data_IF_560204525540
#
_entry.id   IF_560204525540
#
_cell.length_a   1.000
_cell.length_b   1.000
_cell.length_c   1.000
_cell.angle_alpha   90.00
_cell.angle_beta   90.00
_cell.angle_gamma   90.00
#
_symmetry.space_group_name_H-M   'P 1'
#
loop_
_entity.id
_entity.type
_entity.pdbx_description
1 polymer ?
#
# COMPACT_ATOMS: atom_id res chain seq x y z
N UNK A 1 17.81 -0.10 4.72
CA UNK A 1 16.86 0.20 6.35
C UNK A 1 15.67 -0.61 5.82
N UNK A 2 15.77 -1.81 7.14
CA UNK A 2 14.34 -2.72 6.68
C UNK A 2 12.99 -1.99 7.33
N UNK A 3 11.69 -1.92 6.70
CA UNK A 3 10.54 -1.72 6.85
C UNK A 3 9.71 -2.85 6.75
N UNK A 4 9.38 -2.64 7.77
CA UNK A 4 8.51 -3.92 8.52
C UNK A 4 6.94 -3.61 7.79
N UNK A 5 6.53 -4.68 7.21
CA UNK A 5 5.18 -4.70 6.40
C UNK A 5 4.30 -4.10 7.14
N UNK A 6 4.06 -3.78 8.05
CA UNK A 6 2.82 -3.44 8.51
C UNK A 6 2.99 -1.61 8.71
N UNK A 7 3.93 -1.27 8.16
CA UNK A 7 4.12 0.23 7.89
C UNK A 7 4.25 0.47 6.80
N UNK A 8 4.64 -0.51 5.43
CA UNK A 8 4.35 -0.58 4.28
C UNK A 8 2.67 -0.04 4.19
N UNK A 9 1.61 -1.31 4.47
CA UNK A 9 0.46 -1.42 4.74
C UNK A 9 -0.31 0.47 5.10
N UNK A 10 0.56 1.17 5.91
CA UNK A 10 0.13 2.07 6.54
C UNK A 10 0.49 2.98 5.24
N UNK A 11 1.55 3.29 4.85
CA UNK A 11 1.93 4.03 3.86
C UNK A 11 0.95 3.51 2.52
N UNK A 12 1.12 2.91 2.11
CA UNK A 12 0.13 2.25 0.88
C UNK A 12 -1.45 2.88 1.34
N UNK A 13 -2.39 2.88 2.30
CA UNK A 13 -3.00 2.80 2.69
C UNK A 13 -3.08 4.08 3.23
N UNK A 14 -2.55 4.83 3.06
CA UNK A 14 -2.24 6.63 2.55
C UNK A 14 -2.41 7.33 1.21
N UNK A 15 -1.38 6.57 0.81
CA UNK A 15 -1.30 6.87 -0.75
C UNK A 15 -2.41 6.25 -1.27
N UNK A 16 -3.41 5.31 -0.91
CA UNK A 16 -5.00 4.96 -1.81
C UNK A 16 -5.57 5.99 -1.11
N UNK A 17 -5.80 6.43 0.08
CA UNK A 17 -6.79 7.48 0.79
C UNK A 17 -6.40 8.54 0.14
N UNK A 18 -5.18 8.87 0.08
CA UNK A 18 -4.91 10.05 -0.86
C UNK A 18 -5.66 10.35 -2.20
N UNK A 19 -5.20 9.20 -3.18
CA UNK A 19 -5.82 9.43 -4.82
C UNK A 19 -7.26 9.41 -4.43
N UNK A 20 -7.94 8.61 -4.01
CA UNK A 20 -9.33 8.49 -3.65
C UNK A 20 -9.98 9.79 -2.96
N UNK A 21 -9.14 10.49 -1.48
CA UNK A 21 -10.37 11.22 -1.59
C UNK A 21 -9.63 12.63 -1.35
N UNK A 22 -8.64 12.92 -1.69
CA UNK A 22 -7.28 14.78 -1.81
C UNK A 22 -6.69 14.47 -0.92
N UNK A 23 -7.28 14.06 0.15
CA UNK A 23 -6.95 14.94 1.50
C UNK A 23 -6.98 13.26 2.89
N UNK A 24 -6.07 13.19 3.67
CA UNK A 24 -6.03 12.16 4.56
C UNK A 24 -5.87 12.75 5.92
N UNK A 25 -6.78 11.86 7.03
CA UNK A 25 -6.32 12.20 8.44
C UNK A 25 -6.72 10.43 8.85
N UNK A 26 -5.73 10.43 9.76
CA UNK A 26 -6.18 9.23 11.09
C UNK A 26 -7.52 8.46 11.06
N UNK A 27 -8.18 9.30 11.28
CA UNK A 27 -9.91 8.43 11.34
C UNK A 27 -10.12 7.87 9.78
N UNK A 28 -9.49 8.66 8.92
CA UNK A 28 -10.01 7.78 7.36
C UNK A 28 -8.99 6.22 7.37
N UNK A 29 -7.61 6.33 7.95
CA UNK A 29 -7.14 5.43 8.03
C UNK A 29 -7.39 4.04 9.26
N UNK A 30 -8.00 4.67 10.58
CA UNK A 30 -8.97 3.87 11.48
C UNK A 30 -10.01 2.98 10.65
N UNK A 31 -10.72 3.80 9.45
CA UNK A 31 -12.16 3.02 9.23
C UNK A 31 -11.85 2.37 7.84
N UNK A 32 -10.52 2.70 7.46
CA UNK A 32 -10.25 1.69 5.96
C UNK A 32 -9.27 0.07 6.55
N UNK A 33 -8.39 0.59 7.49
CA UNK A 33 -7.71 -0.57 8.33
C UNK A 33 -8.84 -1.19 9.53
N UNK A 34 -9.81 -1.03 10.06
CA UNK A 34 -10.40 -1.34 10.95
C UNK A 34 -9.30 -1.59 12.32
N UNK A 35 -8.76 -0.67 12.45
CA UNK A 35 -8.24 -0.49 13.64
C UNK A 35 -7.99 0.28 14.77
N UNK A 36 -7.74 -0.19 16.12
CA UNK A 36 -8.08 0.65 17.04
C UNK A 36 -7.26 2.33 16.41
N UNK A 37 -7.81 3.57 17.00
CA UNK A 37 -7.75 4.80 17.42
C UNK A 37 -6.67 4.99 18.21
N UNK A 38 -5.84 4.08 19.46
CA UNK A 38 -4.58 4.22 19.65
C UNK A 38 -3.85 3.66 18.89
N UNK A 39 -3.76 2.52 18.33
CA UNK A 39 -2.88 1.60 17.17
C UNK A 39 -2.70 2.37 16.09
N UNK A 40 -3.23 3.32 15.34
CA UNK A 40 -3.43 4.14 14.30
C UNK A 40 -2.50 5.76 14.75
N UNK A 41 -3.04 6.00 15.52
CA UNK A 41 -1.64 6.74 16.55
C UNK A 41 -0.64 6.82 17.07
N UNK A 42 -0.18 5.48 17.32
CA UNK A 42 1.04 4.91 17.64
C UNK A 42 2.10 4.99 16.33
N UNK A 43 1.21 4.51 15.18
CA UNK A 43 1.73 3.68 13.89
C UNK A 43 2.06 5.54 13.48
N UNK A 44 0.73 6.63 12.85
CA UNK A 44 1.63 7.93 12.63
C UNK A 44 2.83 8.23 13.76
N UNK A 45 2.55 7.73 15.00
CA UNK A 45 3.63 8.34 15.55
C UNK A 45 4.96 8.04 14.97
N UNK A 46 5.25 7.21 15.06
CA UNK A 46 6.70 6.22 13.92
C UNK A 46 6.34 6.32 12.80
N UNK A 47 5.49 6.34 11.88
CA UNK A 47 6.23 6.91 10.20
C UNK A 47 6.33 8.45 10.42
N UNK A 48 5.81 9.01 11.31
CA UNK A 48 6.37 10.97 11.20
C UNK A 48 8.17 10.73 11.92
N UNK A 49 8.20 10.03 13.04
CA UNK A 49 9.72 9.81 13.32
C UNK A 49 10.05 9.38 12.81
N UNK A 50 9.66 8.32 12.04
CA UNK A 50 10.89 8.17 10.84
C UNK A 50 10.81 9.13 8.98
N UNK A 51 10.52 10.04 9.47
CA UNK A 51 10.26 10.81 7.85
C UNK A 51 9.60 10.69 6.79
N UNK A 52 8.55 9.26 6.92
CA UNK A 52 7.78 9.06 6.08
C UNK A 52 6.43 9.50 5.94
N UNK A 53 6.15 10.02 6.78
CA UNK A 53 4.67 10.64 6.78
C UNK A 53 5.20 12.74 7.66
N UNK A 54 4.35 13.54 7.08
CA UNK A 54 3.82 14.84 7.55
C UNK A 54 2.99 14.64 8.25
N UNK A 55 2.23 15.60 9.26
CA UNK A 55 1.45 15.72 9.52
C UNK A 55 1.29 17.46 10.21
N UNK A 56 0.41 17.63 9.87
CA UNK A 56 0.01 19.80 10.18
C UNK A 56 -0.44 19.43 11.09
N UNK A 57 -1.29 21.08 11.36
CA UNK A 57 -1.33 21.65 12.54
C UNK A 57 -3.21 21.25 12.77
N UNK A 58 -4.06 20.88 11.66
CA UNK A 58 -5.12 20.39 11.34
C UNK A 58 -5.17 18.93 11.32
N UNK A 59 -4.19 18.16 11.67
CA UNK A 59 -4.33 16.49 11.00
C UNK A 59 -4.32 16.28 9.51
N UNK A 60 -4.14 16.78 8.71
CA UNK A 60 -3.85 16.12 7.65
C UNK A 60 -2.72 15.79 7.46
N UNK A 61 -2.64 14.37 6.89
CA UNK A 61 -1.33 13.19 6.47
C UNK A 61 -1.04 13.48 4.91
N UNK A 62 0.29 13.41 5.33
CA UNK A 62 1.00 13.77 3.61
C UNK A 62 1.81 12.74 4.01
N UNK A 63 2.28 12.31 2.49
CA UNK A 63 3.53 11.26 2.58
C UNK A 63 4.71 11.87 2.04
N UNK A 64 5.88 11.84 2.60
CA UNK A 64 7.48 12.12 2.09
C UNK A 64 7.48 11.81 1.08
N UNK A 65 8.78 12.32 0.50
CA UNK A 65 9.26 11.99 -0.54
C UNK A 65 9.57 10.01 -0.89
N UNK A 66 10.58 10.06 0.50
CA UNK A 66 10.82 8.99 1.13
C UNK A 66 9.41 7.71 1.28
N UNK A 67 8.46 8.07 2.11
CA UNK A 67 7.03 7.25 2.13
C UNK A 67 6.18 6.95 0.94
N UNK A 68 6.36 7.92 0.35
CA UNK A 68 5.67 7.72 -0.87
C UNK A 68 6.49 7.06 -2.17
N UNK A 69 7.72 7.10 -2.32
CA UNK A 69 8.37 6.22 -3.08
C UNK A 69 7.97 4.62 -2.32
N UNK A 70 7.55 4.69 -1.17
CA UNK A 70 7.84 3.08 -0.67
C UNK A 70 6.15 2.89 -0.65
N UNK A 71 4.96 3.90 -0.89
CA UNK A 71 4.51 2.98 -0.98
C UNK A 71 3.85 3.14 -2.34
N UNK A 72 4.17 3.63 -3.24
CA UNK A 72 4.03 3.44 -4.79
C UNK A 72 4.37 2.42 -5.05
N UNK A 73 5.76 1.67 -4.67
CA UNK A 73 6.53 0.36 -5.05
C UNK A 73 5.70 -0.91 -4.67
N UNK A 74 4.77 -0.59 -3.41
CA UNK A 74 3.95 -1.12 -3.10
C UNK A 74 2.91 -1.66 -3.52
N UNK A 75 1.83 -0.68 -3.71
CA UNK A 75 0.76 -0.21 -4.56
C UNK A 75 0.53 -0.99 -5.79
N UNK A 76 1.85 -0.64 -6.50
CA UNK A 76 2.34 -1.15 -7.97
C UNK A 76 1.94 -2.58 -8.18
N UNK A 77 2.70 -3.31 -6.78
CA UNK A 77 2.50 -4.77 -6.69
C UNK A 77 1.71 -5.22 -6.40
N UNK A 78 0.83 -4.91 -5.85
CA UNK A 78 -0.51 -4.87 -5.20
C UNK A 78 -1.43 -4.82 -6.85
N UNK A 79 -1.50 -3.58 -7.42
CA UNK A 79 -2.10 -3.35 -8.62
C UNK A 79 -1.89 -4.31 -9.29
N UNK A 80 -0.54 -4.71 -10.00
CA UNK A 80 0.15 -6.05 -10.73
C UNK A 80 -0.54 -7.43 -10.55
N UNK A 81 -0.31 -7.73 -8.84
CA UNK A 81 -0.57 -9.12 -8.80
C UNK A 81 -2.31 -9.14 -8.58
N UNK A 82 -2.88 -8.32 -8.52
CA UNK A 82 -4.68 -8.55 -8.45
C UNK A 82 -4.98 -8.62 -9.43
N UNK A 83 -4.32 -7.51 -10.88
CA UNK A 83 -4.60 -8.15 -12.20
C UNK A 83 -4.13 -9.56 -12.27
N UNK A 84 -3.55 -10.09 -11.96
CA UNK A 84 -2.65 -11.63 -12.33
C UNK A 84 -3.46 -12.51 -11.84
N UNK A 85 -3.87 -12.11 -10.79
CA UNK A 85 -4.90 -13.09 -9.84
C UNK A 85 -6.55 -13.27 -10.75
N UNK A 86 -6.47 -12.05 -11.38
CA UNK A 86 -7.83 -11.88 -11.75
C UNK A 86 -8.17 -12.48 -13.16
N UNK A 87 -6.86 -12.43 -13.68
CA UNK A 87 -6.53 -13.53 -15.00
C UNK A 87 -6.32 -14.58 -15.00
N UNK A 88 -6.11 -14.80 -13.82
CA UNK A 88 -6.11 -16.52 -14.17
C UNK A 88 -7.35 -16.89 -13.70
N UNK A 89 -8.84 -16.28 -13.53
CA UNK A 89 -10.16 -16.53 -12.79
C UNK A 89 -10.30 -16.23 -11.32
N UNK A 90 -9.42 -15.49 -10.59
CA UNK A 90 -9.95 -15.09 -9.09
C UNK A 90 -11.20 -14.25 -9.13
N UNK A 91 -11.97 -14.04 -8.39
CA UNK A 91 -12.64 -12.92 -8.25
C UNK A 91 -12.03 -11.65 -7.74
N UNK A 92 -12.53 -10.22 -8.13
CA UNK A 92 -11.45 -8.93 -8.28
C UNK A 92 -11.56 -8.81 -6.68
N UNK A 93 -12.29 -9.03 -5.86
CA UNK A 93 -12.01 -8.34 -4.54
C UNK A 93 -11.46 -9.59 -3.36
N UNK A 94 -11.13 -10.96 -3.91
CA UNK A 94 -10.57 -11.72 -3.20
C UNK A 94 -9.43 -12.10 -4.35
N UNK A 95 -8.83 -11.56 -5.21
CA UNK A 95 -7.98 -11.14 -5.85
C UNK A 95 -6.78 -10.26 -5.05
N UNK A 96 -7.59 -8.86 -4.84
CA UNK A 96 -6.92 -7.34 -4.32
C UNK A 96 -6.64 -8.13 -3.06
N UNK A 97 -7.39 -8.87 -2.29
CA UNK A 97 -7.10 -9.19 -0.83
C UNK A 97 -6.10 -10.29 -0.50
N UNK A 98 -5.87 -11.06 -1.62
CA UNK A 98 -4.78 -12.28 -1.87
C UNK A 98 -3.23 -11.18 -2.12
N UNK A 99 -3.63 -10.41 -3.32
CA UNK A 99 -2.83 -9.88 -3.52
C UNK A 99 -1.72 -8.34 -2.54
N UNK A 100 -2.88 -7.65 -1.50
CA UNK A 100 -2.24 -7.48 -0.25
C UNK A 100 -1.16 -8.23 0.35
N UNK A 101 -1.31 -9.48 0.83
CA UNK A 101 -0.71 -10.53 1.35
C UNK A 101 0.77 -10.72 0.80
N UNK A 102 0.72 -11.14 -0.66
CA UNK A 102 2.02 -11.48 -1.20
C UNK A 102 3.01 -10.15 -1.94
N UNK A 103 1.93 -8.91 -1.80
CA UNK A 103 3.08 -8.03 -2.30
C UNK A 103 4.29 -8.16 -1.12
N UNK A 104 4.04 -8.05 -0.08
CA UNK A 104 5.26 -7.78 0.92
C UNK A 104 6.62 -9.24 0.97
N UNK A 105 5.76 -10.36 0.86
CA UNK A 105 6.93 -11.48 0.64
C UNK A 105 7.44 -11.83 -0.69
N UNK A 106 7.20 -11.23 -1.59
CA UNK A 106 7.74 -11.43 -3.43
C UNK A 106 9.04 -10.43 -3.38
N UNK A 107 10.07 -10.99 -3.55
CA UNK A 107 11.17 -10.40 -3.77
C UNK A 107 11.00 -9.49 -5.39
N UNK A 108 12.06 -8.90 -5.78
CA UNK A 108 11.78 -7.72 -7.26
C UNK A 108 12.28 -8.67 -8.26
N UNK A 109 12.75 -9.87 -8.18
CA UNK A 109 12.71 -11.18 -9.72
C UNK A 109 11.90 -11.22 -9.42
N UNK A 110 10.93 -11.52 -8.73
CA UNK A 110 9.48 -12.45 -8.73
C UNK A 110 8.67 -11.82 -9.21
N UNK A 111 8.58 -10.54 -8.68
CA UNK A 111 7.84 -9.28 -9.20
C UNK A 111 8.24 -9.12 -10.59
N UNK A 112 9.20 -9.04 -10.98
CA UNK A 112 9.94 -8.81 -12.87
C UNK A 112 8.98 -9.99 -13.48
N UNK A 113 9.46 -10.91 -12.84
CA UNK A 113 9.14 -12.07 -13.46
C UNK A 113 7.74 -12.43 -14.17
N UNK A 114 6.86 -12.20 -12.62
CA UNK A 114 5.07 -12.42 -12.54
C UNK A 114 4.57 -10.97 -13.78
N UNK A 115 5.36 -9.40 -13.65
CA UNK A 115 5.12 -8.70 -14.86
C UNK A 115 4.93 -8.94 -16.08
N UNK A 116 6.53 -9.42 -16.29
CA UNK A 116 7.07 -9.61 -17.78
C UNK A 116 5.78 -10.62 -18.21
N UNK A 117 5.35 -11.78 -17.48
CA UNK A 117 4.65 -12.84 -18.08
C UNK A 117 2.86 -12.16 -17.82
N UNK A 118 2.90 -11.31 -17.25
CA UNK A 118 1.44 -10.48 -17.03
C UNK A 118 1.04 -9.95 -18.95
N UNK A 119 2.55 -9.29 -19.13
CA UNK A 119 2.27 -8.22 -20.21
C UNK A 119 2.52 -9.11 -21.53
N UNK A 120 3.30 -10.45 -21.51
CA UNK A 120 3.41 -11.10 -22.32
C UNK A 120 1.35 -12.02 -22.96
N UNK A 121 0.57 -11.89 -21.73
CA UNK A 121 -0.57 -12.79 -21.80
C UNK A 121 -1.55 -11.39 -22.44
N UNK A 122 -1.53 -10.34 -21.68
CA UNK A 122 -2.16 -9.66 -22.49
C UNK A 122 -1.96 -9.09 -23.77
N UNK A 123 -1.06 -9.55 -24.61
CA UNK A 123 -0.74 -9.16 -25.67
C UNK A 123 -1.18 -10.40 -27.07
N UNK A 124 -1.51 -11.14 -26.72
CA UNK A 124 -2.56 -12.52 -27.22
C UNK A 124 -3.90 -12.36 -26.90
#
# INVERSE_FOLDING_TARGET
MVIHESAEDYLETILVLHERNGQVRSIDIVNEMNFSKPSISIAMKKLRENGYIRMDVNGLITLTDTGRNIAERIYSRHKLLTKVLVAIGIDEKKASSEACKIEHDIDDETYEKISAFYESYKKN
#
